data_IF_917076053404
#
_entry.id   IF_917076053404
#
_cell.length_a   1.000
_cell.length_b   1.000
_cell.length_c   1.000
_cell.angle_alpha   90.00
_cell.angle_beta   90.00
_cell.angle_gamma   90.00
#
_symmetry.space_group_name_H-M   'P 1'
#
loop_
_entity.id
_entity.type
_entity.pdbx_description
1 polymer ?
#
# COMPACT_ATOMS: atom_id res chain seq x y z
N UNK A 1 -30.34 -15.58 -5.57
CA UNK A 1 -30.84 -15.33 -4.16
C UNK A 1 -30.83 -14.01 -3.87
N UNK A 2 -32.28 -13.45 -2.87
CA UNK A 2 -32.41 -12.48 -2.57
C UNK A 2 -31.25 -12.48 -0.74
N UNK A 3 -30.78 -11.67 -0.73
CA UNK A 3 -30.66 -11.05 0.51
C UNK A 3 -30.49 -9.98 1.28
N UNK A 4 -31.85 -10.06 2.55
CA UNK A 4 -32.40 -8.84 2.91
C UNK A 4 -31.43 -7.79 3.88
N UNK A 5 -30.95 -7.00 3.72
CA UNK A 5 -29.80 -6.10 4.41
C UNK A 5 -30.56 -5.73 5.60
N UNK A 6 -31.83 -5.93 5.68
CA UNK A 6 -32.85 -5.69 7.20
C UNK A 6 -32.46 -3.89 7.49
N UNK A 7 -32.27 -3.10 6.82
CA UNK A 7 -32.04 -1.54 7.17
C UNK A 7 -30.72 -1.18 7.07
N UNK A 8 -29.54 -1.91 7.13
CA UNK A 8 -27.72 -2.01 7.15
C UNK A 8 -27.56 -1.55 6.12
N UNK A 9 -26.41 -0.78 6.42
CA UNK A 9 -25.64 0.01 5.09
C UNK A 9 -24.76 -0.55 3.81
N UNK A 10 -24.92 -0.82 2.87
CA UNK A 10 -24.27 -1.51 2.06
C UNK A 10 -23.41 -1.15 1.21
N UNK A 11 -22.44 -1.07 1.15
CA UNK A 11 -21.28 -0.42 0.20
C UNK A 11 -20.45 -1.31 -0.45
N UNK A 12 -19.70 -0.77 -1.47
CA UNK A 12 -18.59 -1.73 -2.38
C UNK A 12 -18.34 -2.31 -1.60
N UNK A 13 -17.46 -3.45 -1.65
CA UNK A 13 -16.39 -4.39 -1.08
C UNK A 13 -14.95 -3.18 -1.12
N UNK A 14 -14.07 -3.62 0.19
CA UNK A 14 -13.36 -2.09 0.39
C UNK A 14 -11.99 -2.80 -0.96
N UNK A 15 -11.29 -2.14 -0.89
CA UNK A 15 -10.18 -2.02 -1.86
C UNK A 15 -8.79 -2.16 -0.68
N UNK A 16 -7.56 -2.67 -0.84
CA UNK A 16 -6.26 -2.63 -0.05
C UNK A 16 -5.26 -2.12 -1.68
N UNK A 17 -4.60 -1.00 -1.56
CA UNK A 17 -4.52 -0.21 -3.07
C UNK A 17 -2.63 -0.31 -2.49
N UNK A 18 -2.50 -1.20 -1.52
CA UNK A 18 -0.52 -1.67 -1.78
C UNK A 18 -0.91 -2.43 -0.72
N UNK A 19 -0.47 -3.60 -1.15
CA UNK A 19 0.15 -5.47 -0.23
C UNK A 19 1.36 -6.16 -0.93
N UNK A 20 1.74 -6.68 0.00
CA UNK A 20 2.87 -7.55 -0.81
C UNK A 20 2.81 -9.07 -0.06
N UNK A 21 3.35 -9.97 -1.49
CA UNK A 21 3.29 -11.55 -1.05
C UNK A 21 4.77 -11.59 -1.20
N UNK A 22 5.43 -12.08 -0.68
CA UNK A 22 6.30 -12.20 -0.68
C UNK A 22 7.35 -13.30 0.97
N UNK A 23 8.71 -13.79 0.78
CA UNK A 23 9.27 -14.94 1.53
C UNK A 23 9.44 -16.50 0.57
N UNK A 24 10.30 -16.16 -0.21
CA UNK A 24 10.70 -17.44 -0.74
C UNK A 24 10.61 -19.11 0.49
N UNK A 25 9.66 -19.78 0.35
CA UNK A 25 8.87 -20.84 0.89
C UNK A 25 7.84 -21.20 1.85
N UNK A 26 7.60 -19.50 1.49
CA UNK A 26 6.26 -18.85 2.38
C UNK A 26 4.90 -18.83 1.70
N UNK A 27 4.77 -19.36 0.33
CA UNK A 27 3.45 -18.91 -0.39
C UNK A 27 2.64 -19.70 0.03
N UNK A 28 2.54 -21.10 1.13
CA UNK A 28 1.07 -21.37 2.02
C UNK A 28 0.80 -20.26 2.69
N UNK A 29 1.80 -19.40 3.49
CA UNK A 29 1.47 -18.79 4.25
C UNK A 29 0.84 -17.78 3.81
N UNK A 30 1.29 -16.59 2.70
CA UNK A 30 0.47 -15.97 1.68
C UNK A 30 -0.81 -15.91 1.21
N UNK A 31 -0.86 -17.27 0.84
CA UNK A 31 -2.07 -17.91 0.51
C UNK A 31 -3.68 -17.60 1.33
N UNK A 32 -3.10 -18.16 2.82
CA UNK A 32 -3.69 -18.01 3.69
C UNK A 32 -4.00 -16.29 3.98
N UNK A 33 -3.06 -15.82 4.11
CA UNK A 33 -3.27 -14.16 3.87
C UNK A 33 -4.92 -13.81 3.24
N UNK A 34 -5.08 -14.11 2.16
CA UNK A 34 -6.30 -14.32 0.87
C UNK A 34 -7.72 -14.11 1.67
N UNK A 35 -7.86 -15.28 2.57
CA UNK A 35 -9.15 -15.55 3.40
C UNK A 35 -9.07 -14.46 4.06
N UNK A 36 -8.36 -13.79 4.82
CA UNK A 36 -8.35 -13.01 5.87
C UNK A 36 -8.41 -11.76 5.43
N UNK A 37 -8.23 -11.28 4.31
CA UNK A 37 -8.79 -10.05 3.75
C UNK A 37 -9.95 -9.65 3.35
N UNK A 38 -10.81 -11.51 3.19
CA UNK A 38 -11.88 -10.89 2.62
C UNK A 38 -13.04 -11.05 3.92
N UNK A 39 -12.40 -11.81 5.12
CA UNK A 39 -13.15 -11.67 6.45
C UNK A 39 -13.52 -10.31 7.01
N UNK A 40 -11.95 -9.43 6.67
CA UNK A 40 -12.45 -7.89 7.00
C UNK A 40 -12.57 -7.35 5.85
N UNK A 41 -13.77 -7.80 4.58
CA UNK A 41 -14.42 -7.22 3.83
C UNK A 41 -13.22 -6.55 2.54
N UNK A 42 -12.24 -6.96 2.70
CA UNK A 42 -11.19 -6.17 1.75
C UNK A 42 -11.43 -7.66 0.61
N UNK A 43 -12.35 -6.84 -0.88
CA UNK A 43 -12.61 -7.37 -1.64
C UNK A 43 -12.24 -7.27 -2.94
N UNK A 44 -10.81 -6.80 -2.84
CA UNK A 44 -9.62 -6.28 -4.12
C UNK A 44 -8.34 -6.13 -3.34
N UNK A 45 -6.91 -6.30 -4.13
CA UNK A 45 -6.12 -5.87 -3.27
C UNK A 45 -5.33 -5.69 -4.88
N UNK A 46 -4.20 -4.56 -4.32
CA UNK A 46 -3.28 -4.18 -5.48
C UNK A 46 -1.67 -4.15 -4.49
N UNK A 47 -1.35 -5.92 -5.37
CA UNK A 47 0.07 -6.38 -4.90
C UNK A 47 0.54 -5.33 -5.57
N UNK A 48 2.01 -4.83 -4.67
CA UNK A 48 2.71 -3.96 -5.23
C UNK A 48 4.48 -4.81 -5.13
N UNK A 49 4.30 -6.24 -5.91
CA UNK A 49 5.42 -6.88 -5.64
C UNK A 49 6.40 -7.23 -4.59
N UNK A 50 6.52 -8.54 -4.61
CA UNK A 50 7.49 -9.34 -3.60
C UNK A 50 8.47 -10.03 -4.26
N UNK A 51 8.98 -10.89 -4.20
CA UNK A 51 9.71 -11.67 -4.48
C UNK A 51 8.88 -13.69 -4.54
N UNK A 52 7.86 -13.37 -4.19
CA UNK A 52 6.87 -14.22 -5.21
C UNK A 52 5.80 -13.45 -5.89
N UNK A 53 6.65 -12.69 -6.64
CA UNK A 53 5.66 -11.88 -7.66
C UNK A 53 4.89 -12.99 -9.07
N UNK A 54 5.95 -13.93 -9.30
CA UNK A 54 6.21 -14.86 -10.13
C UNK A 54 4.25 -15.59 -9.94
N UNK A 55 4.39 -16.38 -8.72
CA UNK A 55 3.48 -17.16 -7.86
C UNK A 55 1.93 -16.29 -7.98
N UNK A 56 2.24 -14.98 -7.49
CA UNK A 56 1.46 -13.95 -7.61
C UNK A 56 0.54 -13.95 -8.67
N UNK A 57 1.00 -13.88 -10.01
CA UNK A 57 0.27 -13.91 -11.46
C UNK A 57 -0.37 -15.03 -11.56
N UNK A 58 0.46 -16.30 -11.13
CA UNK A 58 -0.21 -17.21 -11.59
C UNK A 58 -1.52 -17.57 -10.66
N UNK A 59 -1.85 -16.65 -9.37
CA UNK A 59 -3.03 -16.57 -8.22
C UNK A 59 -3.91 -15.60 -8.80
N UNK A 60 -3.27 -14.78 -9.47
CA UNK A 60 -4.45 -14.06 -9.93
C UNK A 60 -5.35 -14.57 -11.28
N UNK A 61 -5.03 -15.13 -11.93
CA UNK A 61 -5.53 -16.28 -12.87
C UNK A 61 -6.23 -17.53 -11.60
N UNK A 62 -5.62 -18.21 -10.92
CA UNK A 62 -6.21 -19.35 -10.27
C UNK A 62 -5.76 -19.01 -8.78
N UNK A 63 -6.87 -18.31 -7.99
CA UNK A 63 -6.76 -18.09 -6.36
C UNK A 63 -6.29 -18.94 -5.65
N UNK A 64 -5.13 -19.17 -4.90
CA UNK A 64 -4.44 -20.54 -4.14
C UNK A 64 -5.77 -20.34 -2.49
N UNK A 65 -6.60 -19.83 -2.62
CA UNK A 65 -8.19 -20.48 -1.67
C UNK A 65 -8.75 -20.20 -2.42
N UNK A 66 -10.17 -20.70 -1.99
CA UNK A 66 -11.40 -20.40 -2.28
C UNK A 66 -12.12 -19.68 -2.07
N UNK A 67 -11.72 -18.31 -0.68
CA UNK A 67 -11.97 -17.33 -0.81
C UNK A 67 -10.99 -16.33 -0.58
N UNK A 68 -11.14 -15.74 -1.79
CA UNK A 68 -9.52 -14.88 -2.35
C UNK A 68 -10.62 -13.37 -2.26
N UNK A 69 -9.69 -11.80 -2.53
CA UNK A 69 -10.17 -11.13 -3.00
C UNK A 69 -9.47 -11.32 -4.37
N UNK A 70 -9.63 -9.96 -5.27
CA UNK A 70 -9.58 -10.17 -6.20
C UNK A 70 -8.13 -9.37 -6.77
N UNK A 71 -7.22 -10.08 -7.42
CA UNK A 71 -6.01 -9.41 -7.08
C UNK A 71 -5.74 -9.04 -8.43
N UNK A 72 -5.05 -7.44 -8.39
CA UNK A 72 -4.05 -6.80 -9.26
C UNK A 72 -2.87 -6.98 -9.10
N UNK A 73 -1.88 -6.70 -9.91
CA UNK A 73 -0.37 -6.97 -9.77
C UNK A 73 0.52 -6.67 -10.59
N UNK A 74 1.81 -6.13 -10.48
CA UNK A 74 2.72 -5.60 -10.73
C UNK A 74 3.74 -6.38 -11.37
N UNK A 75 3.72 -7.66 -10.80
CA UNK A 75 4.57 -8.62 -11.23
C UNK A 75 5.98 -8.09 -10.55
N UNK A 76 6.79 -8.82 -11.31
CA UNK A 76 8.24 -8.14 -10.79
C UNK A 76 8.46 -6.74 -10.76
N UNK A 77 9.01 -6.50 -9.65
CA UNK A 77 9.73 -5.00 -9.63
C UNK A 77 10.86 -4.07 -10.30
N UNK A 78 11.19 -3.44 -11.36
CA UNK A 78 12.05 -2.92 -11.93
C UNK A 78 12.67 -2.32 -10.46
N UNK A 79 14.16 -2.55 -10.47
CA UNK A 79 15.11 -2.27 -9.40
C UNK A 79 16.72 -1.89 -10.24
N UNK A 80 17.27 -1.23 -9.69
CA UNK A 80 18.84 -1.20 -10.03
C UNK A 80 19.28 -2.36 -10.09
N UNK A 81 20.95 -2.47 -10.01
CA UNK A 81 21.63 -3.35 -10.09
C UNK A 81 22.06 -3.47 -9.07
N UNK A 82 22.54 -5.34 -8.33
CA UNK A 82 22.65 -5.53 -7.23
C UNK A 82 21.48 -5.26 -6.05
N UNK A 83 20.28 -5.45 -6.06
CA UNK A 83 19.21 -4.97 -5.55
C UNK A 83 19.18 -5.56 -3.98
N UNK A 84 18.72 -4.45 -2.77
CA UNK A 84 18.57 -5.31 -1.51
C UNK A 84 17.47 -6.04 -1.77
N UNK A 85 16.26 -6.15 -2.22
CA UNK A 85 14.88 -6.93 -2.95
C UNK A 85 15.74 -8.14 -3.58
N UNK A 86 14.89 -9.31 -3.49
CA UNK A 86 15.05 -10.47 -4.37
C UNK A 86 13.74 -10.97 -5.07
N UNK A 87 13.54 -11.57 -6.18
CA UNK A 87 12.56 -11.16 -7.08
C UNK A 87 12.47 -10.27 -7.80
N UNK A 88 13.05 -9.23 -8.35
CA UNK A 88 13.11 -8.08 -9.32
C UNK A 88 13.62 -8.23 -10.39
N UNK A 89 13.27 -6.99 -11.22
CA UNK A 89 13.75 -7.11 -12.47
C UNK A 89 15.36 -6.13 -12.10
N UNK A 90 16.02 -6.46 -12.84
CA UNK A 90 17.61 -5.42 -12.98
C UNK A 90 17.78 -4.61 -13.56
N UNK A 91 18.13 -3.56 -13.72
CA UNK A 91 17.81 -2.68 -14.78
C UNK A 91 19.47 -1.70 -14.35
N UNK A 92 20.43 -2.17 -15.44
CA UNK A 92 21.61 -0.95 -15.15
C UNK A 92 21.81 -0.02 -16.61
N UNK A 93 20.87 -0.38 -17.63
CA UNK A 93 20.79 0.79 -18.79
C UNK A 93 19.52 0.54 -18.73
N UNK A 94 19.47 1.71 -19.79
CA UNK A 94 18.24 2.12 -20.95
C UNK A 94 17.85 0.69 -21.64
N UNK A 95 18.42 0.24 -22.36
CA UNK A 95 18.16 -1.23 -22.68
C UNK A 95 17.89 -2.19 -21.70
N UNK A 96 17.95 -2.13 -20.96
CA UNK A 96 17.68 -3.56 -19.40
C UNK A 96 16.56 -2.60 -19.26
N UNK A 97 15.95 -1.41 -18.86
CA UNK A 97 14.51 -0.94 -18.91
C UNK A 97 14.00 -1.09 -20.02
N UNK A 98 14.20 -1.16 -21.23
CA UNK A 98 13.17 -1.60 -22.53
C UNK A 98 13.04 -2.96 -22.33
N UNK A 99 13.77 -3.98 -22.36
CA UNK A 99 13.81 -5.46 -22.08
C UNK A 99 13.17 -5.48 -20.90
N UNK A 100 13.16 -4.59 -19.43
CA UNK A 100 11.86 -5.39 -18.35
C UNK A 100 10.63 -4.47 -18.94
N UNK A 101 10.38 -3.44 -19.52
CA UNK A 101 9.04 -3.43 -19.70
C UNK A 101 8.05 -4.15 -21.05
N UNK A 102 9.41 -4.55 -21.80
CA UNK A 102 8.37 -5.64 -22.74
C UNK A 102 8.20 -7.17 -21.69
N UNK A 103 8.88 -7.36 -20.76
CA UNK A 103 8.64 -8.83 -20.22
C UNK A 103 7.69 -7.94 -19.46
N UNK A 104 7.38 -6.84 -18.99
CA UNK A 104 6.16 -6.62 -17.94
C UNK A 104 4.59 -6.90 -18.73
N UNK A 105 5.05 -6.62 -20.14
CA UNK A 105 4.07 -6.15 -21.30
C UNK A 105 3.43 -7.64 -21.69
N UNK A 106 4.24 -7.80 -21.56
CA UNK A 106 4.42 -9.94 -22.04
C UNK A 106 3.40 -10.89 -20.73
N UNK A 107 3.75 -10.64 -19.72
CA UNK A 107 2.96 -11.03 -18.43
C UNK A 107 1.78 -10.37 -18.24
N UNK A 108 1.15 -9.56 -19.13
CA UNK A 108 -0.41 -8.35 -19.28
C UNK A 108 0.03 -8.21 -17.46
N UNK A 109 1.04 -7.68 -16.84
CA UNK A 109 0.69 -6.85 -15.51
C UNK A 109 -0.10 -5.76 -15.68
N UNK A 110 -0.86 -5.68 -14.05
CA UNK A 110 -1.59 -4.29 -14.43
C UNK A 110 -1.14 -3.20 -14.07
N UNK A 111 0.15 -3.16 -13.79
CA UNK A 111 0.94 -1.83 -13.42
C UNK A 111 2.42 -2.42 -13.49
N UNK A 112 3.40 -1.30 -13.34
CA UNK A 112 4.65 -1.43 -13.35
C UNK A 112 5.02 -0.22 -12.06
N UNK A 113 5.62 -1.93 -10.99
CA UNK A 113 5.90 -0.80 -9.64
C UNK A 113 7.67 -0.75 -9.89
N UNK A 114 8.45 0.29 -9.77
CA UNK A 114 9.25 0.84 -9.90
C UNK A 114 10.45 1.20 -8.17
N UNK A 115 11.24 0.65 -8.17
CA UNK A 115 11.69 1.18 -7.00
C UNK A 115 13.08 1.64 -6.87
N UNK A 116 13.89 2.32 -5.88
CA UNK A 116 14.88 3.31 -5.71
C UNK A 116 15.68 3.09 -4.92
N UNK A 117 15.87 1.84 -4.52
CA UNK A 117 17.07 1.58 -3.47
C UNK A 117 18.40 1.39 -4.26
N UNK A 118 18.57 0.74 -5.14
CA UNK A 118 19.70 0.80 -6.48
C UNK A 118 19.40 1.50 -7.90
N UNK A 119 18.41 1.53 -7.61
CA UNK A 119 18.17 2.05 -9.18
C UNK A 119 18.75 3.88 -9.96
N UNK A 120 19.07 4.01 -10.57
CA UNK A 120 19.76 5.43 -10.48
C UNK A 120 18.49 6.29 -10.99
N UNK A 121 18.74 7.79 -11.15
CA UNK A 121 17.46 8.57 -10.78
C UNK A 121 17.02 8.94 -12.10
N UNK A 122 18.28 8.61 -13.28
CA UNK A 122 18.13 8.85 -14.96
C UNK A 122 17.49 7.84 -15.42
N UNK A 123 17.69 6.62 -14.84
CA UNK A 123 16.81 5.31 -15.05
C UNK A 123 15.68 4.87 -15.07
N UNK A 124 15.43 5.86 -13.63
CA UNK A 124 13.77 5.87 -12.81
C UNK A 124 13.13 6.55 -14.04
N UNK A 125 13.69 7.52 -13.92
CA UNK A 125 12.44 8.79 -14.87
C UNK A 125 12.44 8.48 -16.29
N UNK A 126 13.54 7.45 -17.05
CA UNK A 126 12.95 6.68 -18.22
C UNK A 126 12.13 5.82 -18.32
N UNK A 127 12.40 4.56 -17.07
CA UNK A 127 11.87 3.83 -17.09
C UNK A 127 10.34 4.34 -16.85
N UNK A 128 9.91 6.23 -16.13
CA UNK A 128 8.66 5.88 -16.48
C UNK A 128 7.83 6.61 -17.50
N UNK A 129 8.90 7.16 -18.49
CA UNK A 129 8.56 7.91 -19.47
C UNK A 129 8.12 6.64 -20.41
N UNK A 130 8.59 5.35 -20.74
CA UNK A 130 8.82 4.12 -21.35
C UNK A 130 7.56 3.32 -21.13
N UNK A 131 7.19 3.36 -19.59
CA UNK A 131 6.20 3.04 -19.72
C UNK A 131 4.68 3.88 -20.26
N UNK A 132 4.81 4.81 -19.47
CA UNK A 132 3.49 5.84 -19.89
C UNK A 132 3.95 5.69 -21.41
N UNK A 133 4.47 5.69 -22.59
CA UNK A 133 4.68 5.26 -24.09
C UNK A 133 3.93 4.35 -24.37
N UNK A 134 4.14 3.29 -23.09
CA UNK A 134 3.82 1.83 -23.66
C UNK A 134 1.90 1.97 -23.02
N UNK A 135 1.67 3.09 -22.46
CA UNK A 135 0.56 2.97 -21.80
C UNK A 135 0.21 2.08 -21.06
N UNK A 136 1.44 1.68 -20.25
CA UNK A 136 1.53 1.22 -18.37
C UNK A 136 1.57 1.91 -17.44
N UNK A 137 0.27 2.14 -16.97
CA UNK A 137 0.31 2.48 -15.06
C UNK A 137 1.57 2.42 -14.42
N UNK A 138 2.29 3.50 -13.97
CA UNK A 138 3.51 3.24 -12.98
C UNK A 138 3.19 3.31 -11.12
N UNK A 139 3.88 2.69 -11.09
CA UNK A 139 3.53 3.12 -9.62
C UNK A 139 5.38 3.01 -8.78
N UNK A 140 5.49 4.12 -8.20
CA UNK A 140 7.00 4.49 -7.58
C UNK A 140 7.12 4.68 -6.29
N UNK A 141 8.47 3.93 -5.28
CA UNK A 141 9.26 4.89 -5.17
C UNK A 141 9.99 5.96 -5.95
N UNK A 142 10.30 7.12 -4.86
CA UNK A 142 10.56 8.44 -5.72
C UNK A 142 12.34 8.44 -5.56
N UNK A 143 13.87 8.22 -6.56
CA UNK A 143 15.03 8.31 -6.01
C UNK A 143 14.89 9.63 -5.54
N UNK A 144 15.56 9.39 -3.63
CA UNK A 144 15.78 10.55 -3.17
C UNK A 144 16.39 11.91 -4.05
N UNK A 145 17.34 11.45 -4.80
CA UNK A 145 18.46 12.36 -5.47
C UNK A 145 17.48 13.35 -7.15
N UNK A 146 15.99 13.37 -7.22
CA UNK A 146 15.34 13.79 -8.16
C UNK A 146 13.80 14.33 -7.08
N UNK A 147 13.46 15.18 -7.37
CA UNK A 147 11.81 16.32 -6.87
C UNK A 147 11.01 15.22 -7.81
N UNK A 148 10.13 15.49 -6.59
CA UNK A 148 8.48 14.14 -6.61
C UNK A 148 7.55 15.03 -7.79
N UNK A 149 8.47 16.21 -8.33
CA UNK A 149 7.35 16.65 -9.21
C UNK A 149 8.07 16.24 -10.61
N UNK A 150 9.55 16.02 -10.97
CA UNK A 150 10.01 15.71 -12.10
C UNK A 150 9.68 13.72 -12.21
N UNK A 151 9.13 13.19 -11.21
CA UNK A 151 9.03 11.95 -11.50
C UNK A 151 7.35 12.07 -11.73
N UNK A 152 6.67 12.68 -11.47
CA UNK A 152 5.50 13.01 -11.94
C UNK A 152 4.95 13.71 -13.34
N UNK A 153 5.78 14.76 -13.87
CA UNK A 153 6.00 15.87 -14.97
C UNK A 153 6.49 14.10 -16.33
N UNK A 154 7.45 13.34 -15.37
CA UNK A 154 8.02 12.23 -16.63
C UNK A 154 7.12 11.38 -16.52
N UNK A 155 5.53 11.08 -15.99
CA UNK A 155 4.47 10.35 -16.01
C UNK A 155 4.24 9.95 -15.15
N UNK A 156 4.85 9.78 -13.69
CA UNK A 156 4.13 8.40 -12.71
C UNK A 156 2.87 8.89 -12.46
N UNK A 157 2.47 7.62 -11.98
CA UNK A 157 0.88 7.67 -11.94
C UNK A 157 0.26 7.02 -10.62
N UNK A 158 1.44 7.12 -9.78
CA UNK A 158 0.83 6.78 -7.94
C UNK A 158 2.45 7.16 -7.71
N UNK A 159 2.47 7.13 -6.54
CA UNK A 159 3.46 8.15 -5.53
C UNK A 159 3.04 7.16 -3.97
N UNK A 160 4.24 6.36 -3.82
CA UNK A 160 3.78 5.46 -3.05
C UNK A 160 4.32 5.80 -1.84
N UNK A 161 3.65 5.89 -0.22
CA UNK A 161 4.43 6.39 0.83
C UNK A 161 4.51 7.70 0.85
N UNK A 162 3.55 8.61 1.92
CA UNK A 162 3.48 9.45 2.17
C UNK A 162 4.71 10.40 2.66
N UNK A 163 5.61 10.35 3.43
CA UNK A 163 6.48 10.77 3.37
C UNK A 163 7.43 11.49 1.67
N UNK A 164 7.29 10.94 0.68
CA UNK A 164 7.50 11.15 -0.78
C UNK A 164 6.67 12.95 -0.88
N UNK A 165 5.63 12.69 -0.55
CA UNK A 165 4.82 13.82 -0.51
C UNK A 165 5.18 14.81 0.64
N UNK A 166 5.68 14.85 1.85
CA UNK A 166 6.53 15.67 2.80
C UNK A 166 6.98 15.94 2.42
N UNK A 167 8.61 15.11 1.41
CA UNK A 167 9.49 15.83 0.80
C UNK A 167 9.29 16.69 -0.17
N UNK A 168 7.96 16.51 -1.32
CA UNK A 168 7.69 17.64 -2.40
C UNK A 168 6.97 18.68 -1.88
N UNK A 169 6.83 18.95 -0.34
CA UNK A 169 6.38 19.75 0.28
C UNK A 169 7.81 20.72 0.91
N UNK A 170 8.65 20.50 0.43
CA UNK A 170 10.12 21.09 1.44
C UNK A 170 10.26 22.23 0.67
N UNK A 171 10.33 23.54 0.95
CA UNK A 171 11.64 24.38 0.16
C UNK A 171 12.39 24.24 -0.42
N UNK A 172 13.44 23.38 0.50
CA UNK A 172 14.64 23.31 -0.19
C UNK A 172 15.33 21.67 -0.92
N UNK A 173 13.71 20.99 -1.30
CA UNK A 173 13.62 19.98 -1.65
C UNK A 173 15.14 19.34 -2.96
N UNK A 174 15.51 20.27 -3.49
CA UNK A 174 16.33 19.83 -5.24
C UNK A 174 17.67 20.15 -4.00
N UNK A 175 17.67 20.94 -3.46
CA UNK A 175 18.58 21.49 -2.87
C UNK A 175 19.56 20.16 -2.14
N UNK A 176 18.14 19.36 -0.97
CA UNK A 176 18.67 18.47 0.26
C UNK A 176 18.87 17.33 -0.92
N UNK A 177 18.40 17.13 -1.90
CA UNK A 177 17.81 16.02 -2.89
C UNK A 177 19.65 15.86 -3.72
N UNK A 178 20.47 17.23 -3.99
CA UNK A 178 21.46 17.13 -4.43
C UNK A 178 22.29 16.98 -3.10
N UNK A 179 22.36 17.51 -2.40
CA UNK A 179 23.20 16.80 -1.49
C UNK A 179 23.39 15.31 -0.80
N UNK A 180 22.16 14.81 -0.49
CA UNK A 180 21.74 13.35 -1.17
C UNK A 180 23.05 12.94 -1.74
N UNK A 181 22.34 12.67 -3.02
CA UNK A 181 23.51 12.17 -3.92
C UNK A 181 25.13 12.30 -4.49
N UNK A 182 25.42 13.47 -3.72
CA UNK A 182 26.62 14.06 -3.32
C UNK A 182 27.12 12.91 -1.82
N UNK A 183 26.33 12.69 -1.58
CA UNK A 183 26.58 11.55 0.43
C UNK A 183 26.95 12.32 1.21
N UNK A 184 26.22 14.06 1.33
CA UNK A 184 26.29 14.95 1.97
C UNK A 184 25.75 14.67 3.48
N UNK A 185 24.42 13.94 3.47
CA UNK A 185 23.27 13.10 4.09
C UNK A 185 22.91 11.72 3.55
N UNK A 186 23.14 10.98 4.99
CA UNK A 186 22.05 9.42 5.18
C UNK A 186 20.55 10.26 4.56
N UNK A 187 20.40 8.90 4.46
CA UNK A 187 18.22 8.66 4.26
C UNK A 187 17.87 9.60 5.21
N UNK A 188 18.03 9.06 6.31
CA UNK A 188 17.52 9.55 8.03
C UNK A 188 17.63 11.12 8.14
N UNK A 189 18.59 11.82 7.93
CA UNK A 189 19.00 13.10 7.79
C UNK A 189 18.38 14.26 6.48
N UNK A 190 18.70 13.70 5.46
CA UNK A 190 17.83 14.10 4.33
C UNK A 190 16.21 14.16 4.66
N UNK A 191 15.67 13.09 4.58
CA UNK A 191 13.91 13.30 5.88
C UNK A 191 14.30 14.23 6.81
N UNK A 192 14.95 14.09 7.67
CA UNK A 192 14.68 15.19 9.01
C UNK A 192 14.72 16.65 7.97
N UNK A 193 15.90 16.48 7.09
CA UNK A 193 15.76 18.50 6.52
C UNK A 193 14.75 18.33 6.07
N UNK A 194 14.23 17.78 4.69
CA UNK A 194 12.70 17.67 4.50
C UNK A 194 11.85 18.13 5.27
N UNK A 195 11.36 17.36 6.52
CA UNK A 195 10.46 17.92 7.18
C UNK A 195 10.59 19.44 8.09
N UNK A 196 12.12 19.43 8.59
CA UNK A 196 12.40 21.05 8.53
C UNK A 196 12.19 22.09 8.21
N UNK A 197 12.15 21.88 6.75
CA UNK A 197 11.82 22.92 5.45
C UNK A 197 10.74 22.76 4.64
N UNK A 198 9.76 21.70 5.25
CA UNK A 198 8.03 22.03 5.13
C UNK A 198 7.19 22.94 5.70
N UNK A 199 7.27 23.37 3.90
CA UNK A 199 6.34 24.90 3.49
C UNK A 199 4.79 23.92 3.18
N UNK A 200 4.03 24.34 3.77
CA UNK A 200 2.41 24.15 3.31
C UNK A 200 1.85 25.00 2.21
N UNK A 201 2.85 26.05 2.26
CA UNK A 201 2.44 26.72 0.59
C UNK A 201 2.96 26.35 -0.54
N UNK A 202 4.07 25.96 -0.06
CA UNK A 202 5.16 24.79 -1.24
C UNK A 202 4.03 24.02 -1.49
N UNK A 203 3.58 22.93 -0.56
CA UNK A 203 3.10 21.99 -0.78
C UNK A 203 1.95 21.89 -1.63
N UNK A 204 1.04 22.97 -1.29
CA UNK A 204 -0.43 23.27 -2.21
C UNK A 204 -0.10 23.82 -3.52
N UNK A 205 0.72 23.89 -3.53
CA UNK A 205 1.26 24.45 -4.89
C UNK A 205 1.88 23.09 -5.69
N UNK A 206 2.57 22.58 -5.14
CA UNK A 206 3.26 21.05 -5.75
C UNK A 206 2.07 19.98 -5.96
N UNK A 207 0.86 20.21 -5.50
CA UNK A 207 0.20 18.98 -4.84
C UNK A 207 -1.23 19.74 -5.74
N UNK A 208 -0.91 20.53 -6.31
CA UNK A 208 -1.99 20.78 -7.37
C UNK A 208 -1.66 20.15 -8.46
N UNK A 209 -0.34 20.88 -9.22
CA UNK A 209 0.48 20.62 -10.04
C UNK A 209 0.28 19.14 -9.95
N UNK A 210 0.63 18.07 -9.11
CA UNK A 210 0.40 16.57 -9.01
C UNK A 210 -1.09 16.25 -9.41
N UNK A 211 -2.58 17.01 -8.73
CA UNK A 211 -3.30 17.26 -9.27
C UNK A 211 -3.85 16.91 -10.88
N UNK A 212 -3.37 18.04 -11.30
CA UNK A 212 -3.44 18.72 -12.66
C UNK A 212 -2.84 17.04 -13.61
N UNK A 213 -1.41 16.89 -13.30
CA UNK A 213 -1.27 15.74 -13.87
C UNK A 213 -2.15 14.45 -14.17
N UNK A 214 -2.81 14.29 -12.70
CA UNK A 214 -3.51 13.18 -12.66
C UNK A 214 -2.67 11.52 -11.97
N UNK A 215 -1.79 12.27 -10.79
CA UNK A 215 -1.55 11.39 -10.25
C UNK A 215 -1.69 11.55 -9.00
N UNK A 216 -1.91 10.04 -8.46
CA UNK A 216 -2.51 9.76 -7.20
C UNK A 216 -1.49 9.21 -6.21
N UNK A 217 -2.05 9.41 -4.50
CA UNK A 217 -1.25 9.39 -3.97
C UNK A 217 -1.91 8.07 -3.32
N UNK A 218 -0.63 7.40 -2.78
CA UNK A 218 -1.07 5.83 -1.83
C UNK A 218 0.05 5.81 -0.60
N UNK A 219 -0.79 6.42 0.64
CA UNK A 219 0.17 7.27 1.76
C UNK A 219 0.67 5.62 2.26
N UNK A 220 -0.39 4.86 2.63
CA UNK A 220 0.24 3.71 3.70
C UNK A 220 0.90 4.14 5.01
N UNK A 221 0.23 4.95 5.65
CA UNK A 221 0.77 5.78 6.54
C UNK A 221 0.93 5.20 7.86
N UNK A 222 -0.49 4.03 8.05
CA UNK A 222 -0.42 3.43 9.36
C UNK A 222 0.39 2.63 9.83
N UNK A 223 1.35 1.85 8.51
CA UNK A 223 2.61 1.19 8.92
C UNK A 223 3.32 2.13 9.25
N UNK A 224 3.74 2.89 8.34
CA UNK A 224 4.90 4.28 8.67
C UNK A 224 4.44 5.22 10.04
N UNK A 225 3.42 5.11 10.99
CA UNK A 225 3.19 5.85 12.51
C UNK A 225 3.87 4.39 12.95
N UNK A 226 3.78 3.44 13.02
CA UNK A 226 3.19 2.02 13.73
C UNK A 226 5.01 2.15 13.84
N UNK A 227 5.99 2.12 12.66
CA UNK A 227 7.17 1.99 12.51
C UNK A 227 8.04 3.29 13.29
N UNK A 228 7.00 4.48 13.58
CA UNK A 228 7.85 5.77 13.96
C UNK A 228 7.64 5.54 15.61
N UNK A 229 6.56 4.93 16.19
CA UNK A 229 6.42 4.49 17.39
C UNK A 229 7.05 3.09 18.09
N UNK A 230 7.61 2.59 17.21
CA UNK A 230 8.17 1.23 18.00
C UNK A 230 9.33 0.98 19.24
N UNK A 231 9.09 2.69 19.31
CA UNK A 231 10.34 2.84 20.97
C UNK A 231 8.98 3.19 22.39
N UNK A 232 8.01 2.85 21.94
CA UNK A 232 6.94 2.81 22.83
C UNK A 232 5.73 1.79 22.83
N UNK A 233 5.73 0.98 21.99
CA UNK A 233 4.90 0.02 21.33
C UNK A 233 5.95 -1.15 20.61
N UNK A 234 6.33 -2.10 21.17
CA UNK A 234 6.67 -3.41 20.29
C UNK A 234 5.78 -4.63 19.38
N UNK A 235 4.85 -4.33 19.99
CA UNK A 235 3.98 -4.80 19.36
C UNK A 235 3.84 -6.29 19.42
N UNK A 236 4.45 -6.98 20.26
CA UNK A 236 4.58 -8.21 20.95
C UNK A 236 3.39 -8.77 20.86
N UNK A 237 2.25 -8.20 21.72
CA UNK A 237 1.18 -8.57 22.31
C UNK A 237 -0.13 -8.77 21.16
N UNK A 238 -0.03 -8.12 19.95
CA UNK A 238 -0.58 -7.71 18.92
C UNK A 238 -1.91 -9.12 18.82
N UNK A 239 -3.51 -9.12 18.89
CA UNK A 239 -3.99 -10.16 18.88
C UNK A 239 -3.53 -10.28 17.16
N UNK A 240 -3.60 -9.49 15.98
CA UNK A 240 -3.48 -9.84 14.64
C UNK A 240 -2.49 -10.62 14.75
N UNK A 241 -1.55 -11.12 15.11
CA UNK A 241 -0.30 -11.86 15.26
C UNK A 241 -0.89 -13.12 15.14
N UNK A 242 -2.21 -14.12 15.71
CA UNK A 242 -2.53 -15.31 16.01
C UNK A 242 -3.23 -15.15 14.52
N UNK A 243 -3.07 -14.55 13.49
CA UNK A 243 -3.52 -15.34 11.86
C UNK A 243 -2.18 -14.86 10.68
N UNK A 244 -1.02 -14.61 11.23
CA UNK A 244 -0.10 -14.45 10.68
C UNK A 244 0.80 -15.47 11.29
N UNK A 245 1.51 -16.29 9.66
CA UNK A 245 1.99 -17.67 9.27
C UNK A 245 3.11 -17.08 10.26
N UNK A 246 4.08 -18.40 10.79
CA UNK A 246 5.38 -17.90 11.73
C UNK A 246 6.58 -17.58 10.87
N UNK A 247 6.65 -17.90 9.77
CA UNK A 247 7.25 -17.63 8.28
C UNK A 247 7.31 -16.22 8.06
N UNK A 248 6.07 -15.30 8.18
CA UNK A 248 6.14 -14.29 7.45
C UNK A 248 6.26 -13.42 8.99
N UNK A 249 5.65 -13.57 10.05
CA UNK A 249 5.87 -13.39 11.31
C UNK A 249 7.57 -13.03 11.66
N UNK A 250 8.38 -14.01 11.74
CA UNK A 250 9.59 -14.52 11.93
C UNK A 250 10.40 -12.78 10.60
N UNK A 251 10.16 -12.28 9.80
CA UNK A 251 10.12 -11.13 8.99
C UNK A 251 10.12 -9.43 10.37
N UNK A 252 9.43 -10.11 10.71
CA UNK A 252 8.94 -8.43 11.36
C UNK A 252 10.01 -8.20 12.56
N UNK A 253 10.99 -8.64 12.78
CA UNK A 253 11.59 -8.75 14.25
C UNK A 253 12.50 -7.37 14.25
N UNK A 254 13.48 -7.36 12.98
CA UNK A 254 14.49 -6.67 12.12
C UNK A 254 14.61 -4.96 12.42
N UNK A 255 13.11 -4.69 12.33
CA UNK A 255 12.69 -3.56 12.44
C UNK A 255 12.22 -2.63 14.28
N UNK A 256 12.11 -4.06 14.78
CA UNK A 256 12.06 -3.76 15.94
C UNK A 256 13.67 -3.73 16.81
N UNK A 257 14.66 -4.45 16.38
CA UNK A 257 15.90 -4.49 16.42
C UNK A 257 16.47 -3.06 16.32
N UNK A 258 16.00 -2.64 14.75
CA UNK A 258 16.84 -1.39 14.86
C UNK A 258 16.18 -0.33 15.19
N UNK A 259 14.79 -0.23 15.67
CA UNK A 259 14.39 0.62 16.69
C UNK A 259 14.88 1.07 17.90
N UNK A 260 15.15 -0.04 18.40
CA UNK A 260 15.98 -0.31 19.74
C UNK A 260 17.10 -0.04 19.70
N UNK A 261 17.86 0.12 18.65
CA UNK A 261 19.70 0.85 18.77
C UNK A 261 19.34 2.09 18.47
N UNK A 262 18.20 2.99 18.16
CA UNK A 262 17.93 4.11 17.51
C UNK A 262 18.38 5.06 19.06
N UNK A 263 19.53 6.07 18.55
CA UNK A 263 19.67 7.25 19.44
C UNK A 263 18.36 8.03 20.19
N UNK A 264 18.05 8.48 21.30
CA UNK A 264 16.97 9.16 21.56
C UNK A 264 16.69 10.50 20.53
N UNK A 265 18.36 11.11 19.79
CA UNK A 265 17.99 12.06 18.91
C UNK A 265 17.52 11.43 17.67
N UNK A 266 17.70 10.47 16.97
CA UNK A 266 16.71 9.74 15.72
C UNK A 266 15.29 9.45 16.18
N UNK A 267 15.26 8.84 17.40
CA UNK A 267 13.99 8.68 17.90
C UNK A 267 12.95 9.88 17.68
N UNK A 268 13.50 11.50 18.25
CA UNK A 268 13.24 12.62 18.43
C UNK A 268 12.65 13.27 16.80
N UNK A 269 14.10 12.57 15.82
CA UNK A 269 13.88 12.98 14.30
C UNK A 269 13.07 12.45 13.98
N UNK A 270 12.84 10.97 13.88
CA UNK A 270 11.43 10.11 13.66
C UNK A 270 9.99 10.40 13.87
N UNK A 271 10.02 10.76 15.17
CA UNK A 271 8.05 11.25 15.39
C UNK A 271 8.28 12.83 14.86
N UNK A 272 9.43 13.35 14.61
CA UNK A 272 9.19 15.41 13.88
C UNK A 272 8.95 14.92 12.54
N UNK A 273 9.23 13.58 12.01
CA UNK A 273 9.51 13.81 10.24
C UNK A 273 7.43 12.95 10.48
N UNK A 274 7.38 12.25 11.06
CA UNK A 274 6.05 11.60 10.87
C UNK A 274 5.00 12.26 11.55
N UNK A 275 5.29 13.55 12.35
CA UNK A 275 4.27 14.52 12.48
C UNK A 275 4.20 15.27 11.34
N UNK A 276 5.13 15.85 11.03
CA UNK A 276 5.31 16.80 9.24
C UNK A 276 4.44 15.65 8.45
N UNK A 277 4.99 15.20 8.56
CA UNK A 277 4.03 14.13 6.90
C UNK A 277 2.68 14.03 6.99
N UNK A 278 1.86 13.92 8.39
CA UNK A 278 1.02 13.70 8.89
C UNK A 278 0.08 14.79 8.06
N UNK A 279 0.49 15.99 8.47
CA UNK A 279 -0.15 17.18 7.62
C UNK A 279 -0.48 17.26 6.34
N UNK A 280 0.32 16.36 5.67
CA UNK A 280 0.18 16.63 4.24
C UNK A 280 -1.50 16.49 4.10
N UNK A 281 -1.62 15.32 4.44
CA UNK A 281 -3.05 14.70 3.87
C UNK A 281 -4.38 15.52 3.57
N UNK A 282 -4.60 16.48 4.68
CA UNK A 282 -5.63 17.15 4.15
C UNK A 282 -4.91 18.36 3.06
N UNK A 283 -3.90 18.72 2.85
CA UNK A 283 -3.53 19.37 2.30
C UNK A 283 -3.49 18.62 0.42
N UNK A 284 -3.37 17.24 0.45
CA UNK A 284 -3.49 16.48 -0.15
C UNK A 284 -4.87 16.82 -1.22
N UNK A 285 -6.03 16.31 -0.44
CA UNK A 285 -7.41 16.57 -0.69
C UNK A 285 -7.56 18.12 -1.01
N UNK A 286 -7.50 18.88 -0.23
CA UNK A 286 -7.37 20.28 -0.78
C UNK A 286 -7.10 20.44 -2.30
N UNK A 287 -5.69 20.51 -2.31
CA UNK A 287 -5.53 20.14 -3.62
C UNK A 287 -6.03 19.47 -4.96
N UNK A 288 -7.13 18.36 -4.55
CA UNK A 288 -7.43 17.80 -5.83
C UNK A 288 -6.76 16.15 -5.94
N UNK A 289 -5.46 15.77 -5.52
CA UNK A 289 -4.77 14.60 -5.59
C UNK A 289 -6.14 13.58 -4.62
N UNK A 290 -6.10 12.60 -5.68
CA UNK A 290 -6.83 11.05 -4.99
C UNK A 290 -6.04 10.60 -4.58
N UNK A 291 -6.48 10.18 -2.89
CA UNK A 291 -5.97 9.57 -2.28
C UNK A 291 -6.40 7.92 -2.13
N UNK A 292 -5.14 6.92 -2.49
CA UNK A 292 -5.72 5.15 -2.21
C UNK A 292 -5.47 5.30 -1.21
N UNK A 293 -6.30 4.31 -0.30
CA UNK A 293 -6.10 3.96 0.85
C UNK A 293 -5.41 2.39 0.50
N UNK A 294 -4.18 2.14 0.97
CA UNK A 294 -3.24 1.23 0.97
C UNK A 294 -2.63 0.70 2.32
N UNK A 295 -2.04 -0.51 2.58
CA UNK A 295 -1.47 -0.45 3.95
C UNK A 295 -0.11 -0.73 4.36
N UNK A 296 0.11 -1.55 2.77
CA UNK A 296 2.03 -1.73 2.76
C UNK A 296 2.15 -3.07 3.67
N UNK A 297 0.75 -4.04 3.86
CA UNK A 297 1.14 -5.37 4.48
C UNK A 297 1.20 -6.12 3.81
N UNK A 298 2.35 -7.22 4.73
CA UNK A 298 2.92 -8.38 4.51
C UNK A 298 3.96 -9.09 4.85
N UNK A 299 5.01 -9.47 3.60
CA UNK A 299 6.20 -10.00 3.92
C UNK A 299 7.44 -8.65 4.14
N UNK A 300 7.81 -8.69 5.32
CA UNK A 300 8.80 -7.75 5.82
C UNK A 300 8.37 -6.46 6.10
N UNK A 301 6.82 -6.21 6.03
CA UNK A 301 6.30 -5.01 6.65
C UNK A 301 5.41 -5.38 7.85
N UNK A 302 6.40 -5.28 8.83
CA UNK A 302 6.13 -5.72 10.59
C UNK A 302 4.94 -4.73 10.75
N UNK A 303 4.01 -5.44 11.51
CA UNK A 303 2.82 -5.23 12.19
C UNK A 303 1.70 -4.14 11.00
N UNK A 304 1.63 -4.51 9.77
CA UNK A 304 1.23 -4.43 9.35
C UNK A 304 0.42 -5.51 8.53
N UNK A 305 -1.17 -5.32 9.36
CA UNK A 305 -1.72 -7.04 9.08
C UNK A 305 -2.52 -7.18 8.07
N UNK A 306 -3.14 -7.95 7.22
CA UNK A 306 -3.65 -8.29 6.13
C UNK A 306 -5.25 -8.26 6.56
N UNK A 307 -5.63 -6.93 5.55
CA UNK A 307 -7.18 -6.76 6.55
C UNK A 307 -7.65 -5.90 7.06
N UNK A 308 -6.92 -6.07 8.43
CA UNK A 308 -7.04 -5.32 9.84
C UNK A 308 -6.63 -4.00 9.18
N UNK A 309 -5.20 -3.56 8.88
CA UNK A 309 -5.23 -2.58 9.15
C UNK A 309 -5.27 -1.72 7.95
N UNK A 310 -5.98 -2.21 6.96
CA UNK A 310 -6.51 -1.22 6.07
C UNK A 310 -7.73 -0.15 6.75
N UNK A 311 -8.43 -0.92 7.90
CA UNK A 311 -9.30 -0.33 8.67
C UNK A 311 -8.72 1.07 9.61
N UNK A 312 -7.43 0.97 9.85
CA UNK A 312 -6.26 1.68 10.73
C UNK A 312 -6.22 2.73 9.60
N UNK A 313 -6.04 2.62 8.59
CA UNK A 313 -5.36 3.35 7.29
C UNK A 313 -6.49 4.36 7.44
N UNK A 314 -7.51 3.87 6.96
CA UNK A 314 -9.19 5.16 6.79
C UNK A 314 -9.44 5.40 8.15
N UNK A 315 -9.12 5.13 9.56
CA UNK A 315 -9.49 5.79 10.57
C UNK A 315 -8.15 6.80 10.67
N UNK A 316 -7.18 6.65 10.38
CA UNK A 316 -6.34 7.36 10.62
C UNK A 316 -6.45 8.57 9.57
N UNK A 317 -7.03 8.29 8.24
CA UNK A 317 -7.21 9.16 7.55
C UNK A 317 -8.48 10.41 7.65
N UNK A 318 -9.14 9.75 8.58
CA UNK A 318 -10.18 10.91 9.30
C UNK A 318 -9.90 11.20 10.62
N UNK A 319 -8.95 11.02 11.11
CA UNK A 319 -8.31 11.98 12.60
C UNK A 319 -7.06 12.96 11.83
N UNK A 320 -6.40 12.76 10.67
CA UNK A 320 -5.79 13.69 10.24
C UNK A 320 -6.81 14.36 9.14
N UNK A 321 -7.92 14.14 9.17
CA UNK A 321 -8.49 15.96 8.15
C UNK A 321 -9.36 15.68 7.65
N UNK A 322 -9.32 14.28 6.43
CA UNK A 322 -10.34 14.07 5.87
C UNK A 322 -11.89 13.23 6.38
N UNK A 323 -12.50 13.55 5.57
CA UNK A 323 -14.30 13.24 6.18
C UNK A 323 -14.07 11.86 5.66
N UNK A 324 -14.73 11.43 7.00
CA UNK A 324 -15.40 9.96 6.69
C UNK A 324 -15.60 9.38 4.84
N UNK A 325 -16.06 10.39 4.05
CA UNK A 325 -16.42 9.63 2.77
C UNK A 325 -15.48 9.75 2.22
N UNK A 326 -14.67 11.16 2.33
CA UNK A 326 -13.05 10.65 1.22
C UNK A 326 -12.05 9.63 1.96
N UNK A 327 -12.08 9.20 3.12
CA UNK A 327 -11.27 7.97 3.39
C UNK A 327 -11.80 6.57 3.13
N UNK A 328 -13.21 6.32 2.90
CA UNK A 328 -14.05 5.25 2.39
C UNK A 328 -13.47 5.68 0.61
N UNK A 329 -13.46 6.59 -0.10
CA UNK A 329 -13.29 6.83 -1.30
C UNK A 329 -11.98 6.57 -1.60
N UNK A 330 -10.85 6.07 -1.29
CA UNK A 330 -9.80 6.37 -1.17
C UNK A 330 -9.72 4.68 -1.19
N UNK A 331 -9.95 4.16 -0.50
CA UNK A 331 -10.50 2.86 -0.85
C UNK A 331 -11.32 2.25 -1.78
N UNK A 332 -12.66 2.45 -1.88
CA UNK A 332 -13.45 1.32 -2.62
C UNK A 332 -13.41 2.36 -4.16
N UNK A 333 -13.57 3.97 -4.15
CA UNK A 333 -13.90 4.43 -5.35
C UNK A 333 -12.46 4.82 -6.28
N UNK A 334 -11.69 5.18 -5.84
CA UNK A 334 -10.21 5.44 -6.15
C UNK A 334 -9.21 4.36 -6.99
N UNK A 335 -9.25 3.19 -5.78
CA UNK A 335 -8.78 1.72 -6.62
C UNK A 335 -8.95 1.66 -7.93
N UNK A 336 -10.30 1.24 -8.15
CA UNK A 336 -11.17 1.19 -9.21
C UNK A 336 -10.89 2.07 -10.49
N UNK A 337 -10.87 3.44 -10.12
CA UNK A 337 -10.97 4.75 -11.08
C UNK A 337 -8.90 4.18 -11.19
N UNK A 338 -8.20 3.95 -10.29
CA UNK A 338 -6.88 4.20 -10.99
C UNK A 338 -6.71 3.12 -11.66
N UNK A 339 -7.16 1.87 -11.41
CA UNK A 339 -6.94 0.38 -12.48
C UNK A 339 -8.04 0.57 -13.78
N UNK A 340 -8.94 1.50 -13.90
CA UNK A 340 -9.83 1.91 -15.49
C UNK A 340 -10.47 1.13 -15.13
N UNK A 341 -11.38 0.48 -13.84
CA UNK A 341 -12.26 -0.97 -14.15
C UNK A 341 -13.58 -0.08 -13.08
N UNK A 342 -13.75 1.21 -12.99
CA UNK A 342 -14.97 1.88 -12.39
C UNK A 342 -16.51 1.43 -12.95
N UNK A 343 -16.23 1.37 -14.27
CA UNK A 343 -17.19 0.43 -14.74
C UNK A 343 -17.86 -0.72 -13.98
N UNK A 344 -17.05 -1.44 -13.62
CA UNK A 344 -17.19 -2.58 -12.67
C UNK A 344 -16.99 -2.64 -11.30
N UNK A 345 -16.84 -1.70 -10.96
CA UNK A 345 -16.60 -2.00 -9.51
C UNK A 345 -16.30 -0.41 -8.94
N UNK A 346 -16.37 -0.03 -7.47
CA UNK A 346 -17.08 0.92 -6.64
C UNK A 346 -18.23 1.51 -6.70
N UNK A 347 -19.44 0.66 -6.86
CA UNK A 347 -20.53 0.79 -7.27
C UNK A 347 -21.29 -0.40 -6.68
N UNK A 348 -22.35 -0.28 -6.25
CA UNK A 348 -23.42 -0.52 -5.79
C UNK A 348 -24.46 -0.71 -6.99
N UNK A 349 -24.72 -1.42 -8.17
CA UNK A 349 -25.44 -0.93 -8.92
C UNK A 349 -25.83 -2.42 -10.28
N UNK A 350 -26.95 -2.16 -10.51
CA UNK A 350 -26.88 -3.27 -12.13
C UNK A 350 -25.81 -3.34 -12.93
N UNK A 351 -25.04 -4.61 -13.16
CA UNK A 351 -24.15 -4.84 -13.92
C UNK A 351 -23.10 -4.87 -13.37
N UNK A 352 -22.97 -3.71 -12.04
CA UNK A 352 -21.53 -3.95 -11.62
C UNK A 352 -21.09 -5.37 -10.68
N UNK A 353 -19.74 -5.37 -10.74
CA UNK A 353 -19.41 -6.56 -9.87
C UNK A 353 -20.08 -7.06 -8.09
N UNK A 354 -20.64 -8.03 -8.11
CA UNK A 354 -20.83 -8.67 -6.45
C UNK A 354 -19.75 -8.41 -5.96
N UNK A 355 -19.17 -7.46 -5.63
CA UNK A 355 -18.22 -7.02 -4.34
C UNK A 355 -18.85 -6.61 -3.14
N UNK A 356 -19.51 -7.10 -2.62
CA UNK A 356 -20.51 -5.68 -0.96
C UNK A 356 -19.86 -6.09 -0.09
N UNK A 357 -19.70 -4.99 0.77
CA UNK A 357 -19.92 -5.12 2.15
C UNK A 357 -21.34 -5.03 3.07
N UNK A 358 -21.80 -5.35 3.93
CA UNK A 358 -22.85 -4.98 4.59
C UNK A 358 -22.61 -4.36 6.07
N UNK A 359 -22.73 -3.44 6.62
CA UNK A 359 -22.26 -3.30 7.94
C UNK A 359 -23.43 -2.18 9.06
N UNK A 360 -23.06 -2.91 10.08
CA UNK A 360 -24.32 -2.36 11.13
C UNK A 360 -24.84 -0.82 11.25
N UNK A 361 -23.56 -0.18 10.93
CA UNK A 361 -23.48 1.10 10.94
C UNK A 361 -23.12 1.48 9.78
N UNK A 362 -23.19 2.77 9.64
CA UNK A 362 -22.96 4.06 9.07
C UNK A 362 -21.55 4.40 8.55
N UNK A 363 -20.78 4.20 7.85
CA UNK A 363 -19.20 4.37 7.07
C UNK A 363 -19.27 5.48 7.24
N UNK A 364 -20.02 6.70 6.36
CA UNK A 364 -20.03 8.05 6.04
C UNK A 364 -20.52 8.58 7.25
N UNK A 365 -20.85 8.32 8.66
CA UNK A 365 -20.80 9.00 9.67
C UNK A 365 -19.97 8.55 10.82
N UNK A 366 -19.26 7.33 10.96
CA UNK A 366 -17.96 6.83 11.40
C UNK A 366 -17.47 6.06 11.05
N UNK A 367 -16.17 6.22 10.26
CA UNK A 367 -15.35 5.38 9.74
C UNK A 367 -15.23 4.04 10.31
N UNK A 368 -15.12 4.17 11.54
CA UNK A 368 -14.85 2.72 12.02
C UNK A 368 -16.10 1.64 11.96
N UNK A 369 -17.07 2.55 11.72
CA UNK A 369 -18.65 1.17 11.35
C UNK A 369 -17.84 0.29 10.43
N UNK A 370 -16.70 0.56 8.77
CA UNK A 370 -15.87 -0.73 8.69
C UNK A 370 -15.69 -1.72 9.10
N UNK A 371 -15.76 -1.68 10.28
CA UNK A 371 -14.91 -2.93 10.89
C UNK A 371 -16.60 -3.67 11.35
N UNK A 372 -17.71 -3.34 11.53
CA UNK A 372 -18.79 -3.63 11.73
C UNK A 372 -19.66 -4.32 10.28
N UNK A 373 -18.77 -5.57 10.23
CA UNK A 373 -19.16 -6.23 8.99
C UNK A 373 -20.32 -7.27 9.36
N UNK A 374 -21.27 -7.28 8.62
CA UNK A 374 -22.55 -7.96 9.29
C UNK A 374 -22.49 -9.04 7.86
N UNK A 375 -21.89 -8.52 6.93
CA UNK A 375 -21.68 -10.05 6.13
C UNK A 375 -20.94 -9.05 5.00
N UNK A 376 -20.08 -10.13 4.10
CA UNK A 376 -19.15 -10.00 2.88
C UNK A 376 -20.06 -10.72 1.80
N UNK A 377 -19.90 -9.74 0.26
CA UNK A 377 -20.54 -10.51 -0.80
C UNK A 377 -19.05 -10.49 -1.74
N UNK A 378 -18.69 -11.63 -2.54
CA UNK A 378 -17.40 -11.80 -3.24
C UNK A 378 -17.56 -12.73 -3.79
N UNK A 379 -17.67 -12.25 -5.58
CA UNK A 379 -18.05 -12.29 -6.67
C UNK A 379 -19.59 -13.14 -6.82
N UNK A 380 -20.05 -12.26 -6.26
CA UNK A 380 -21.84 -12.71 -5.87
C UNK A 380 -22.00 -13.86 -5.48
N UNK A 381 -21.23 -14.49 -3.94
CA UNK A 381 -20.87 -15.15 -2.76
C UNK A 381 -21.23 -14.43 -1.66
N UNK A 382 -22.33 -14.74 -0.70
CA UNK A 382 -22.89 -14.03 0.45
C UNK A 382 -21.90 -14.95 1.32
N UNK A 383 -21.04 -14.21 2.05
CA UNK A 383 -20.48 -14.62 3.52
C UNK A 383 -21.09 -13.83 4.43
N UNK A 384 -22.25 -15.08 5.27
CA UNK A 384 -22.33 -13.87 6.72
C UNK A 384 -21.50 -14.04 7.44
N UNK A 385 -21.92 -13.41 8.55
CA UNK A 385 -21.19 -13.27 9.85
C UNK A 385 -20.31 -14.63 10.31
N UNK A 386 -21.55 -15.54 10.65
CA UNK A 386 -20.67 -16.71 10.77
C UNK A 386 -19.69 -17.45 9.88
N UNK A 387 -19.78 -17.42 8.44
CA UNK A 387 -19.01 -17.76 7.73
C UNK A 387 -17.62 -17.23 7.58
N UNK A 388 -17.77 -16.04 7.80
CA UNK A 388 -16.77 -14.94 8.38
C UNK A 388 -15.98 -14.92 9.60
N UNK A 389 -16.52 -15.45 10.94
CA UNK A 389 -16.04 -15.45 11.93
C UNK A 389 -15.51 -17.45 11.71
N UNK A 390 -15.84 -18.19 11.05
CA UNK A 390 -15.41 -19.50 10.64
C UNK A 390 -14.05 -19.22 9.83
N UNK A 391 -14.22 -18.31 9.12
CA UNK A 391 -12.60 -18.01 8.20
C UNK A 391 -11.88 -17.83 8.74
N UNK A 392 -11.47 -16.55 10.29
CA UNK A 392 -10.79 -16.41 11.26
C UNK A 392 -10.57 -17.55 11.87
N UNK A 393 -11.45 -18.54 12.51
CA UNK A 393 -11.14 -19.00 13.07
C UNK A 393 -10.40 -20.61 12.69
N UNK A 394 -10.28 -20.65 11.64
CA UNK A 394 -9.68 -21.74 10.68
C UNK A 394 -8.34 -21.16 9.76
N UNK A 395 -8.20 -19.60 10.19
CA UNK A 395 -7.22 -19.29 9.50
C UNK A 395 -5.51 -19.24 10.85
N UNK A 396 -6.46 -18.98 12.12
CA UNK A 396 -5.90 -18.92 13.68
C UNK A 396 -5.40 -20.52 13.56
N UNK A 397 -6.11 -21.44 13.72
CA UNK A 397 -5.86 -22.58 13.93
C UNK A 397 -4.35 -23.53 12.74
N UNK A 398 -4.93 -23.14 11.42
CA UNK A 398 -3.59 -23.28 10.40
C UNK A 398 -2.51 -22.70 11.08
N UNK A 399 -2.46 -21.43 11.41
CA UNK A 399 -1.05 -20.86 11.86
C UNK A 399 -0.67 -21.58 13.19
N UNK A 400 -1.58 -22.07 14.32
CA UNK A 400 -1.28 -22.66 15.24
C UNK A 400 -1.07 -24.25 14.98
N UNK A 401 -0.96 -24.73 13.84
CA UNK A 401 -0.45 -26.02 13.54
C UNK A 401 0.60 -26.03 12.95
N UNK A 402 1.04 -24.73 12.08
CA UNK A 402 2.21 -24.84 11.43
C UNK A 402 3.68 -24.30 12.49
N UNK A 403 2.89 -23.58 13.84
CA UNK A 403 4.32 -23.62 14.84
C UNK A 403 4.38 -24.48 15.46
N UNK A 404 3.25 -25.00 15.73
CA UNK A 404 3.46 -26.78 16.63
C UNK A 404 4.26 -27.88 15.21
N UNK A 405 4.19 -27.65 14.30
CA UNK A 405 5.15 -28.83 12.85
C UNK A 405 6.88 -27.98 13.15
N UNK A 406 7.17 -26.76 13.36
CA UNK A 406 8.48 -26.11 13.48
C UNK A 406 8.70 -26.08 14.85
N UNK A 407 8.49 -26.61 15.82
CA UNK A 407 8.74 -27.01 16.99
C UNK A 407 9.46 -28.18 17.70
#
# INVERSE_FOLDING_TARGET
>A
RTFDAGGRYVTPGLWDNHVHFGGAGLEEENADLMPLYVANGVTAVRDAAGDLSSTVLDWRATPPREIAPRLFTSGPKIEGINPVWKGVIETGSEADVDAALDRLQALHVDFVKITDNTLKPELFLYAVRQAKARGMKTSGHIPMGITVLEAAEAGLSTIEHLNYLMKAGSRDEAAISADYLAGRYTYAEAMARYADTFDPAVARRVYRRLAELGVMASPTQHGSSTLAWLDRDDHADDPELAYIGPGIRGTYGWRVERAAQATPEAVAARHRVEAVTLTTLPLLQEAGVRILAGTDAGFLNSFNYPGFSLHDELALYVANGLSPREALAASVINGPALMGVSDRYGRVAPGAAADLIVLDANPLEDISATRRLRAVVRDGRLLDRAELDGLLVRIREGVSAREAAAR
#
